data_IF_463789862472
#
_entry.id   IF_463789862472
#
_cell.length_a   1.000
_cell.length_b   1.000
_cell.length_c   1.000
_cell.angle_alpha   90.00
_cell.angle_beta   90.00
_cell.angle_gamma   90.00
#
_symmetry.space_group_name_H-M   'P 1'
#
loop_
_entity.id
_entity.type
_entity.pdbx_description
1 polymer ?
#
# COMPACT_ATOMS: atom_id res chain seq x y z
N UNK A 1 -5.59 -20.82 -4.22
CA UNK A 1 -5.84 -20.70 -2.61
C UNK A 1 -5.42 -18.96 -2.97
N UNK A 2 -6.53 -18.31 -1.58
CA UNK A 2 -6.37 -16.84 -1.75
C UNK A 2 -5.18 -16.91 -0.45
N UNK A 3 -4.27 -15.70 -0.52
CA UNK A 3 -3.01 -15.48 0.06
C UNK A 3 -3.56 -13.97 0.91
N UNK A 4 -3.22 -13.79 1.88
CA UNK A 4 -3.35 -12.26 2.97
C UNK A 4 -2.01 -12.15 3.17
N UNK A 5 -1.82 -10.69 2.79
CA UNK A 5 -0.48 -10.28 2.75
C UNK A 5 -0.03 -9.64 4.11
N UNK A 6 0.12 -10.31 5.01
CA UNK A 6 0.53 -9.43 6.28
C UNK A 6 1.40 -8.29 6.56
N UNK A 7 2.22 -8.01 5.67
CA UNK A 7 3.12 -6.46 6.02
C UNK A 7 3.60 -6.34 4.63
N UNK A 8 3.16 -5.54 3.99
CA UNK A 8 3.31 -4.66 3.07
C UNK A 8 4.02 -2.87 3.39
N UNK A 9 4.48 -2.44 2.44
CA UNK A 9 4.82 -1.36 2.94
C UNK A 9 4.34 -0.10 1.32
N UNK A 10 3.99 1.17 1.51
CA UNK A 10 3.90 1.73 -0.09
C UNK A 10 4.77 3.06 0.30
N UNK A 11 5.12 3.49 -0.67
CA UNK A 11 6.40 4.34 -0.43
C UNK A 11 6.36 5.36 -1.78
N UNK A 12 5.48 6.32 -1.77
CA UNK A 12 4.63 7.62 -2.37
C UNK A 12 5.24 8.43 -1.97
N UNK A 13 6.24 9.37 -2.80
CA UNK A 13 6.58 10.68 -2.76
C UNK A 13 5.55 11.86 -2.93
N UNK A 14 4.40 11.60 -3.09
CA UNK A 14 3.42 12.43 -2.80
C UNK A 14 3.13 12.70 -1.13
N UNK A 15 3.77 11.84 -0.45
CA UNK A 15 3.64 12.19 1.34
C UNK A 15 4.90 12.30 2.05
N UNK A 16 5.00 12.83 2.55
CA UNK A 16 6.20 13.26 3.40
C UNK A 16 7.16 11.55 3.97
N UNK A 17 8.80 12.03 3.20
CA UNK A 17 9.21 10.61 3.80
C UNK A 17 10.41 11.25 4.13
N UNK A 18 10.97 10.62 5.56
CA UNK A 18 12.26 10.63 6.11
C UNK A 18 13.17 10.07 5.73
N UNK A 19 14.00 10.84 4.91
CA UNK A 19 15.33 9.96 4.82
C UNK A 19 16.14 8.78 6.26
N UNK A 20 16.07 8.25 6.17
CA UNK A 20 16.65 7.23 7.70
C UNK A 20 17.96 6.92 7.32
N UNK A 21 18.86 6.98 7.82
CA UNK A 21 20.48 7.04 8.14
C UNK A 21 21.57 7.09 6.53
N UNK A 22 20.99 7.80 5.91
CA UNK A 22 21.01 7.85 4.70
C UNK A 22 20.75 7.14 3.74
N UNK A 23 19.41 6.64 3.69
CA UNK A 23 19.03 5.53 2.67
C UNK A 23 17.47 6.28 2.70
N UNK A 24 17.07 6.44 1.18
CA UNK A 24 15.80 6.80 0.49
C UNK A 24 15.51 6.01 -0.75
N UNK A 25 14.40 4.98 0.15
CA UNK A 25 13.72 4.06 -0.85
C UNK A 25 13.27 4.20 -2.21
N UNK A 26 13.66 3.45 -3.08
CA UNK A 26 12.54 3.79 -4.39
C UNK A 26 11.37 3.74 -4.16
N UNK A 27 10.60 4.75 -5.39
CA UNK A 27 8.99 4.80 -5.39
C UNK A 27 8.55 3.54 -5.09
N UNK A 28 7.59 2.87 -4.15
CA UNK A 28 6.98 1.64 -4.34
C UNK A 28 5.18 2.48 -4.30
N UNK A 29 4.43 2.31 -5.08
CA UNK A 29 2.73 3.20 -5.38
C UNK A 29 1.88 1.90 -5.07
N UNK A 30 0.69 2.74 -4.41
CA UNK A 30 -0.43 1.25 -4.69
C UNK A 30 -0.85 0.41 -5.81
N UNK A 31 -0.55 0.99 -7.06
CA UNK A 31 -0.56 0.48 -8.61
C UNK A 31 0.50 -0.37 -8.73
N UNK A 32 1.74 -0.81 -8.04
CA UNK A 32 2.40 -0.97 -8.19
C UNK A 32 2.72 -2.76 -7.26
N UNK A 33 2.06 -2.48 -6.04
CA UNK A 33 1.59 -3.60 -5.22
C UNK A 33 0.48 -4.38 -5.94
N UNK A 34 -0.92 -3.76 -6.41
CA UNK A 34 -2.31 -4.27 -7.40
C UNK A 34 -1.40 -5.44 -8.03
N UNK A 35 -0.80 -5.01 -9.28
CA UNK A 35 0.04 -5.27 -10.11
C UNK A 35 0.60 -6.77 -9.59
N UNK A 36 1.27 -6.67 -9.17
CA UNK A 36 2.16 -7.49 -8.31
C UNK A 36 1.24 -8.82 -7.54
N UNK A 37 0.44 -8.41 -6.42
CA UNK A 37 -0.38 -9.10 -5.27
C UNK A 37 -1.40 -9.58 -6.50
N UNK A 38 -1.79 -9.03 -7.72
CA UNK A 38 -2.63 -10.12 -8.65
C UNK A 38 -2.13 -11.20 -9.43
N UNK A 39 -0.80 -11.33 -9.91
CA UNK A 39 -0.22 -12.10 -9.97
C UNK A 39 -0.03 -13.48 -8.95
N UNK A 40 -0.42 -12.75 -7.76
CA UNK A 40 -0.06 -14.15 -6.71
C UNK A 40 -0.85 -14.17 -5.76
N UNK A 41 -2.21 -13.97 -6.28
CA UNK A 41 -3.63 -14.59 -5.84
C UNK A 41 -3.35 -13.75 -4.53
N UNK A 42 -3.21 -12.47 -3.73
CA UNK A 42 -3.24 -12.12 -2.63
C UNK A 42 -4.81 -11.45 -2.90
N UNK A 43 -5.34 -11.82 -1.58
CA UNK A 43 -6.99 -11.17 -1.23
C UNK A 43 -6.75 -10.30 -0.37
N UNK A 44 -5.77 -10.04 -0.07
CA UNK A 44 -6.31 -8.52 1.19
C UNK A 44 -4.95 -8.16 1.46
N UNK A 45 -4.66 -7.56 2.46
CA UNK A 45 -3.44 -7.68 3.18
C UNK A 45 -2.82 -6.16 4.18
N UNK A 46 -2.06 -5.96 4.82
CA UNK A 46 -1.80 -5.11 6.14
C UNK A 46 -0.91 -3.90 5.42
N UNK A 47 -1.33 -2.96 5.32
CA UNK A 47 -0.24 -1.78 5.05
C UNK A 47 0.20 -1.47 6.41
N UNK A 48 1.78 -1.54 6.63
CA UNK A 48 2.29 -0.88 7.61
C UNK A 48 3.19 0.12 7.47
N UNK A 49 3.50 1.22 8.09
CA UNK A 49 3.86 2.24 8.20
C UNK A 49 5.48 2.00 8.32
N UNK A 50 6.67 2.24 7.34
CA UNK A 50 7.98 1.90 7.45
C UNK A 50 8.49 2.92 8.23
N UNK A 51 9.21 3.34 8.96
CA UNK A 51 10.14 4.49 9.08
C UNK A 51 10.08 5.56 8.37
N UNK A 52 9.98 5.29 7.44
CA UNK A 52 10.31 6.49 6.33
C UNK A 52 9.37 7.37 6.50
N UNK A 53 7.75 7.16 6.79
CA UNK A 53 6.99 8.03 6.57
C UNK A 53 6.91 9.01 8.18
N UNK A 54 7.59 8.73 8.79
CA UNK A 54 7.62 9.04 10.26
C UNK A 54 6.48 8.50 11.11
N UNK A 55 5.88 9.79 11.80
CA UNK A 55 4.17 9.12 12.61
C UNK A 55 3.04 9.28 11.84
N UNK A 56 3.71 10.04 10.46
CA UNK A 56 2.31 10.69 8.67
C UNK A 56 1.40 9.17 8.70
N UNK A 57 0.36 9.30 9.11
CA UNK A 57 -0.76 8.19 9.11
C UNK A 57 -1.56 9.06 7.97
N UNK A 58 -1.21 9.61 7.06
CA UNK A 58 -2.06 10.32 5.85
C UNK A 58 -2.06 9.52 4.91
N UNK A 59 -0.78 8.33 4.89
CA UNK A 59 -0.63 7.79 3.41
C UNK A 59 -1.77 6.04 3.65
N UNK A 60 -2.32 6.19 4.81
CA UNK A 60 -3.23 4.94 5.44
C UNK A 60 -4.12 5.09 4.67
N UNK A 61 -4.35 6.15 5.09
CA UNK A 61 -6.15 6.92 4.76
C UNK A 61 -5.85 7.38 3.17
N UNK A 62 -5.14 7.46 2.08
CA UNK A 62 -5.38 7.79 1.02
C UNK A 62 -4.92 6.28 0.26
N UNK A 63 -4.50 5.57 1.05
CA UNK A 63 -4.69 3.89 0.50
C UNK A 63 -5.37 3.06 0.60
N UNK A 64 -6.11 3.54 1.63
CA UNK A 64 -7.66 2.45 1.54
C UNK A 64 -8.42 2.01 0.72
N UNK A 65 -9.01 3.37 0.30
CA UNK A 65 -9.80 3.81 -1.07
C UNK A 65 -9.62 3.15 -2.19
N UNK A 66 -8.34 3.10 -2.17
CA UNK A 66 -7.10 2.76 -3.60
C UNK A 66 -7.04 1.15 -3.50
N UNK A 67 -7.13 0.20 -2.32
CA UNK A 67 -7.11 -1.13 -2.18
C UNK A 67 -7.69 -1.99 -1.74
N UNK A 68 -9.34 -1.51 -1.87
CA UNK A 68 -10.35 -2.16 -1.47
C UNK A 68 -10.99 -2.12 -2.69
N UNK A 69 -11.44 -3.56 -3.25
CA UNK A 69 -12.13 -3.72 -4.35
C UNK A 69 -13.47 -2.84 -4.48
N UNK A 70 -13.76 -2.00 -5.40
CA UNK A 70 -14.87 -1.44 -4.95
C UNK A 70 -16.16 -2.33 -5.71
N UNK A 71 -17.07 -2.95 -4.61
CA UNK A 71 -17.41 -4.35 -5.41
C UNK A 71 -18.55 -3.78 -6.50
N UNK A 72 -18.75 -4.76 -6.82
CA UNK A 72 -19.66 -4.26 -8.11
C UNK A 72 -20.83 -3.96 -7.93
N UNK A 73 -21.91 -2.46 -7.95
CA UNK A 73 -22.85 -2.20 -7.62
C UNK A 73 -23.33 -2.87 -8.39
N UNK A 74 -24.37 -3.92 -7.60
CA UNK A 74 -25.77 -4.45 -7.36
C UNK A 74 -26.82 -3.62 -8.18
N UNK A 75 -26.55 -3.63 -9.69
CA UNK A 75 -28.01 -2.93 -10.09
C UNK A 75 -29.17 -3.85 -9.77
N UNK A 76 -29.87 -3.18 -8.79
CA UNK A 76 -30.88 -3.98 -8.30
C UNK A 76 -32.10 -3.44 -9.40
#
# INVERSE_FOLDING_TARGET
MRIFDAHFHIIDFDFPIVENQGYLPPSYVVKDYQKEAAELNVAGGAIVSGTFPGFDQDIYLCTKPRLVPVPPRSVS
#
